data_IF_796713582576
#
_entry.id   IF_796713582576
#
_cell.length_a   1.000
_cell.length_b   1.000
_cell.length_c   1.000
_cell.angle_alpha   90.00
_cell.angle_beta   90.00
_cell.angle_gamma   90.00
#
_symmetry.space_group_name_H-M   'P 1'
#
loop_
_entity.id
_entity.type
_entity.pdbx_description
1 polymer ?
#
# COMPACT_ATOMS: atom_id res chain seq x y z
N UNK A 1 -4.17 17.94 11.31
CA UNK A 1 -3.49 17.76 9.32
C UNK A 1 -4.27 16.51 9.37
N UNK A 2 -4.70 17.22 7.81
CA UNK A 2 -5.02 15.58 7.10
C UNK A 2 -3.83 14.63 6.37
N UNK A 3 -4.19 13.58 6.69
CA UNK A 3 -2.69 12.43 6.22
C UNK A 3 -2.58 12.32 5.12
N UNK A 4 -3.94 13.07 4.43
CA UNK A 4 -3.32 13.23 2.57
C UNK A 4 -3.80 14.45 1.92
N UNK A 5 -2.67 15.01 0.98
CA UNK A 5 -3.09 16.44 -0.06
C UNK A 5 -3.34 15.84 -1.45
N UNK A 6 -4.09 16.64 -1.46
CA UNK A 6 -4.40 17.35 -3.11
C UNK A 6 -2.91 16.84 -4.22
N UNK A 7 -2.81 15.86 -5.02
CA UNK A 7 -1.95 15.83 -5.80
C UNK A 7 -0.61 15.49 -5.42
N UNK A 8 -0.78 14.88 -4.36
CA UNK A 8 0.38 13.60 -3.74
C UNK A 8 0.42 12.49 -4.27
N UNK A 9 1.25 11.44 -4.75
CA UNK A 9 1.03 10.16 -5.51
C UNK A 9 1.30 9.00 -4.19
N UNK A 10 0.11 8.38 -4.85
CA UNK A 10 -0.09 7.03 -3.84
C UNK A 10 0.81 6.15 -4.86
N UNK A 11 1.28 4.53 -4.49
CA UNK A 11 1.66 3.88 -5.19
C UNK A 11 1.38 2.46 -4.87
N UNK A 12 0.19 1.91 -6.05
CA UNK A 12 -0.03 0.35 -5.62
C UNK A 12 0.75 -0.75 -5.02
N UNK A 13 0.45 -1.13 -4.07
CA UNK A 13 1.26 -2.35 -3.57
C UNK A 13 1.20 -3.48 -3.87
N UNK A 14 -0.20 -3.54 -4.14
CA UNK A 14 -0.78 -5.12 -4.37
C UNK A 14 -1.70 -4.64 -5.57
N UNK A 15 -2.47 -5.45 -6.32
CA UNK A 15 -3.56 -5.89 -7.08
C UNK A 15 -4.62 -6.12 -6.26
N UNK A 16 -5.30 -5.18 -6.14
CA UNK A 16 -6.80 -5.34 -5.21
C UNK A 16 -7.55 -5.00 -5.90
N UNK A 17 -9.07 -5.55 -6.40
CA UNK A 17 -10.54 -4.85 -6.36
C UNK A 17 -10.79 -4.93 -5.26
N UNK A 18 -11.58 -3.27 -5.56
CA UNK A 18 -12.38 -2.48 -4.86
C UNK A 18 -13.87 -2.41 -5.53
N UNK A 19 -14.88 -3.38 -4.35
CA UNK A 19 -16.06 -3.11 -5.57
C UNK A 19 -15.80 -3.72 -6.70
N UNK A 20 -16.47 -3.72 -7.84
CA UNK A 20 -17.19 -4.38 -8.89
C UNK A 20 -16.78 -3.80 -10.19
N UNK A 21 -15.96 -1.91 -9.78
CA UNK A 21 -15.93 -1.10 -11.01
C UNK A 21 -14.52 -0.73 -10.98
N UNK A 22 -13.72 -1.06 -10.17
CA UNK A 22 -12.37 -0.26 -9.58
C UNK A 22 -11.20 -0.81 -9.51
N UNK A 23 -9.77 -0.70 -9.69
CA UNK A 23 -8.94 -1.68 -9.31
C UNK A 23 -7.89 -0.91 -8.72
N UNK A 24 -7.48 -1.13 -7.64
CA UNK A 24 -5.46 -0.63 -7.92
C UNK A 24 -4.62 -1.98 -8.59
N UNK A 25 -3.92 -1.42 -9.30
CA UNK A 25 -2.44 -2.27 -10.02
C UNK A 25 -1.06 -1.99 -9.33
N UNK A 26 -0.70 -3.28 -9.08
CA UNK A 26 0.63 -3.53 -8.28
C UNK A 26 1.37 -2.25 -9.13
N UNK A 27 2.36 -2.13 -8.53
CA UNK A 27 3.46 -0.71 -9.14
C UNK A 27 2.96 0.48 -9.73
N UNK A 28 1.59 0.67 -9.64
CA UNK A 28 0.64 2.21 -10.82
C UNK A 28 0.94 3.06 -9.86
N UNK A 29 1.05 4.21 -9.99
CA UNK A 29 0.97 5.30 -9.53
C UNK A 29 -0.62 6.27 -9.59
N UNK A 30 -0.96 6.43 -8.37
CA UNK A 30 -2.25 7.44 -8.47
C UNK A 30 -1.88 8.85 -8.11
N UNK A 31 -2.63 9.94 -8.76
CA UNK A 31 -2.86 10.77 -7.93
C UNK A 31 -4.18 11.24 -7.79
N UNK A 32 -3.76 11.48 -6.23
CA UNK A 32 -5.00 12.23 -4.87
C UNK A 32 -6.02 13.40 -6.10
N UNK A 33 -6.90 13.65 -6.44
CA UNK A 33 -7.56 14.22 -7.22
C UNK A 33 -8.80 15.29 -5.72
N UNK A 34 -8.79 14.45 -5.10
CA UNK A 34 -9.91 14.86 -4.35
C UNK A 34 -9.42 13.84 -2.85
N UNK A 35 -10.05 14.62 -1.41
CA UNK A 35 -10.03 14.18 -0.69
C UNK A 35 -11.43 14.27 0.42
N UNK A 36 -12.03 13.31 1.07
CA UNK A 36 -13.17 13.84 1.93
C UNK A 36 -12.79 12.58 3.13
N UNK A 37 -12.37 13.31 4.30
CA UNK A 37 -13.23 12.33 5.58
C UNK A 37 -14.04 12.00 5.75
N UNK A 38 -13.98 10.61 6.09
CA UNK A 38 -15.10 9.62 6.50
C UNK A 38 -14.71 8.47 7.48
N UNK A 39 -15.88 8.18 7.93
CA UNK A 39 -15.79 6.94 9.07
C UNK A 39 -16.36 5.67 8.22
N UNK A 40 -15.55 4.64 8.52
CA UNK A 40 -15.00 3.05 7.83
C UNK A 40 -16.35 2.51 8.86
N UNK A 41 -17.28 1.90 8.31
CA UNK A 41 -18.47 1.67 9.94
C UNK A 41 -18.79 -0.20 9.38
N UNK A 42 -18.45 -1.06 9.91
CA UNK A 42 -18.79 -2.79 9.89
C UNK A 42 -19.42 -3.01 11.15
N UNK A 43 -20.49 -3.76 11.48
CA UNK A 43 -21.46 -3.64 12.29
C UNK A 43 -20.99 -2.93 13.79
N UNK A 44 -20.36 -2.89 14.75
CA UNK A 44 -19.53 -2.40 15.53
C UNK A 44 -18.17 -1.32 15.22
N UNK A 45 -17.43 -2.04 14.86
CA UNK A 45 -16.46 -1.70 14.27
C UNK A 45 -16.68 -0.19 13.63
N UNK A 46 -16.53 0.97 14.13
CA UNK A 46 -15.67 2.16 13.08
C UNK A 46 -14.18 2.50 13.58
N UNK A 47 -13.79 3.15 12.32
CA UNK A 47 -12.70 3.26 11.58
C UNK A 47 -12.37 4.48 10.90
N UNK A 48 -11.84 5.49 11.30
CA UNK A 48 -10.84 6.46 10.78
C UNK A 48 -10.55 6.26 9.29
N UNK A 49 -11.32 7.13 8.16
CA UNK A 49 -11.14 6.82 6.79
C UNK A 49 -10.85 7.61 5.71
N UNK A 50 -10.84 8.00 4.53
CA UNK A 50 -10.83 8.79 3.87
C UNK A 50 -11.57 7.99 2.26
N UNK A 51 -12.18 8.70 1.78
CA UNK A 51 -12.57 8.44 0.61
C UNK A 51 -11.87 9.73 -0.01
N UNK A 52 -11.27 8.72 -1.28
CA UNK A 52 -10.35 9.96 -1.87
C UNK A 52 -10.59 9.30 -3.54
N UNK A 53 -10.42 10.44 -4.23
CA UNK A 53 -10.52 10.49 -5.59
C UNK A 53 -8.95 10.39 -6.26
N UNK A 54 -8.97 9.15 -6.77
CA UNK A 54 -7.51 8.74 -7.55
C UNK A 54 -7.48 8.63 -8.84
N UNK A 55 -6.53 9.05 -9.56
CA UNK A 55 -6.60 9.06 -11.38
C UNK A 55 -5.14 8.47 -11.60
N UNK A 56 -4.57 7.77 -12.39
CA UNK A 56 -3.43 7.49 -12.76
C UNK A 56 -3.03 7.97 -14.44
N UNK A 57 -4.49 8.29 -15.12
CA UNK A 57 -4.00 8.59 -16.16
C UNK A 57 -5.64 10.06 -16.61
N UNK A 58 -5.50 9.98 -17.69
CA UNK A 58 -6.39 11.19 -18.23
C UNK A 58 -8.00 11.12 -17.78
N UNK A 59 -8.18 9.26 -17.91
CA UNK A 59 -9.38 8.90 -18.26
C UNK A 59 -9.76 7.74 -17.42
N UNK A 60 -8.82 7.69 -16.39
CA UNK A 60 -8.75 6.24 -14.87
C UNK A 60 -8.69 7.48 -13.62
N UNK A 61 -10.43 7.01 -13.66
CA UNK A 61 -10.72 8.33 -12.33
C UNK A 61 -11.51 7.51 -11.29
N UNK A 62 -11.16 6.92 -10.22
CA UNK A 62 -12.23 6.48 -9.32
C UNK A 62 -12.10 6.94 -7.52
N UNK A 63 -13.30 6.34 -7.30
CA UNK A 63 -13.31 6.47 -5.46
C UNK A 63 -13.11 5.63 -4.85
N UNK A 64 -12.40 5.85 -3.93
CA UNK A 64 -11.20 4.59 -2.70
C UNK A 64 -12.05 4.94 -1.25
N UNK A 65 -12.26 4.07 -1.12
CA UNK A 65 -12.39 3.71 1.00
C UNK A 65 -10.95 3.72 0.80
N UNK A 66 -10.39 4.47 1.69
CA UNK A 66 -8.84 4.38 2.67
C UNK A 66 -8.52 4.12 4.17
N UNK A 67 -8.93 3.24 4.50
CA UNK A 67 -8.35 3.37 5.85
C UNK A 67 -7.28 4.31 6.43
N UNK A 68 -7.33 5.28 7.53
CA UNK A 68 -6.50 5.93 8.39
C UNK A 68 -5.18 4.94 8.71
N UNK A 69 -4.21 5.49 8.80
CA UNK A 69 -3.09 5.36 9.32
C UNK A 69 -3.12 4.80 11.26
N UNK A 70 -3.60 6.02 11.78
CA UNK A 70 -4.16 7.05 13.04
C UNK A 70 -4.86 5.98 13.64
N UNK A 71 -5.72 5.14 12.92
CA UNK A 71 -6.46 4.16 13.41
C UNK A 71 -6.15 3.47 15.00
N UNK A 72 -6.55 3.40 16.42
CA UNK A 72 -6.04 2.24 17.32
C UNK A 72 -6.15 1.06 16.80
N UNK A 73 -4.94 -0.19 16.94
CA UNK A 73 -4.57 -0.98 16.45
C UNK A 73 -5.87 -1.80 17.17
N UNK A 74 -6.60 -1.77 18.59
CA UNK A 74 -7.35 -2.85 18.57
C UNK A 74 -8.83 -2.88 18.03
N UNK A 75 -8.94 -1.88 17.37
CA UNK A 75 -9.99 -1.67 16.15
C UNK A 75 -9.77 -2.27 14.83
N UNK A 76 -8.26 -2.37 14.47
CA UNK A 76 -8.01 -3.10 13.26
C UNK A 76 -7.69 -4.09 13.41
N UNK A 77 -7.14 -4.88 14.95
CA UNK A 77 -7.43 -6.58 14.65
C UNK A 77 -8.37 -7.22 14.85
N UNK A 78 -9.91 -6.19 15.78
CA UNK A 78 -11.28 -6.80 15.19
C UNK A 78 -11.28 -6.82 14.30
N UNK A 79 -11.32 -5.59 13.21
CA UNK A 79 -11.50 -5.71 11.95
C UNK A 79 -11.04 -6.84 10.98
N UNK A 80 -9.55 -7.08 10.97
CA UNK A 80 -8.60 -8.43 10.56
C UNK A 80 -9.23 -9.50 11.18
N UNK A 81 -9.77 -9.53 12.14
CA UNK A 81 -10.24 -10.49 12.70
C UNK A 81 -11.81 -11.32 12.09
N UNK A 82 -12.74 -10.26 11.86
CA UNK A 82 -13.66 -10.25 11.20
C UNK A 82 -13.54 -10.61 9.94
N UNK A 83 -12.37 -9.93 8.96
CA UNK A 83 -12.27 -10.65 7.74
C UNK A 83 -11.84 -11.92 7.93
N UNK A 84 -10.86 -12.56 8.57
CA UNK A 84 -10.31 -13.94 8.56
C UNK A 84 -11.64 -15.01 9.01
N UNK A 85 -12.98 -14.71 10.08
CA UNK A 85 -13.32 -15.04 10.62
C UNK A 85 -14.53 -15.51 9.09
N UNK A 86 -15.13 -14.65 8.61
CA UNK A 86 -15.75 -14.79 7.24
C UNK A 86 -14.74 -15.56 6.36
N UNK A 87 -14.11 -15.72 6.15
CA UNK A 87 -12.81 -16.13 4.80
C UNK A 87 -12.53 -17.64 5.47
N UNK A 88 -12.89 -17.59 6.79
CA UNK A 88 -13.13 -19.27 7.51
C UNK A 88 -14.23 -19.70 7.03
N UNK A 89 -15.45 -19.25 7.39
CA UNK A 89 -16.45 -20.23 7.29
C UNK A 89 -16.95 -19.77 5.81
N UNK A 90 -16.19 -19.35 4.39
CA UNK A 90 -16.41 -19.08 2.98
C UNK A 90 -15.55 -20.62 2.54
N UNK A 91 -14.35 -20.60 4.01
CA UNK A 91 -14.17 -21.90 2.99
C UNK A 91 -14.73 -23.47 3.11
N UNK A 92 -14.89 -23.20 4.76
CA UNK A 92 -15.40 -23.98 5.47
C UNK A 92 -16.61 -24.56 4.83
N UNK A 93 -17.89 -23.55 4.49
CA UNK A 93 -18.94 -23.91 3.93
C UNK A 93 -19.40 -24.06 2.36
N UNK A 94 -17.83 -23.78 1.64
CA UNK A 94 -18.16 -24.11 0.08
C UNK A 94 -18.77 -23.42 -0.90
N UNK A 95 -19.81 -22.68 0.30
CA UNK A 95 -21.11 -21.49 -0.20
C UNK A 95 -20.35 -20.21 -0.99
N UNK A 96 -20.95 -20.18 -1.96
CA UNK A 96 -21.05 -19.01 -2.71
C UNK A 96 -21.45 -17.65 -2.09
N UNK A 97 -21.91 -17.90 -1.62
CA UNK A 97 -23.12 -16.65 -0.54
C UNK A 97 -21.90 -16.11 0.53
N UNK A 98 -21.39 -17.21 1.08
CA UNK A 98 -20.42 -16.66 2.58
C UNK A 98 -18.98 -16.43 1.40
N UNK A 99 -18.71 -16.46 0.54
CA UNK A 99 -18.04 -16.05 -0.48
C UNK A 99 -18.31 -14.26 -0.75
N UNK A 100 -19.50 -14.44 -0.80
CA UNK A 100 -20.25 -13.26 -1.66
C UNK A 100 -19.49 -11.96 -0.42
N UNK A 101 -20.18 -12.30 0.90
CA UNK A 101 -20.15 -12.03 2.08
C UNK A 101 -18.72 -11.38 2.35
N UNK A 102 -17.38 -11.97 2.27
CA UNK A 102 -16.23 -11.87 2.84
C UNK A 102 -16.22 -10.86 1.43
N UNK A 103 -16.29 -11.24 0.49
CA UNK A 103 -15.49 -9.86 -0.87
C UNK A 103 -16.21 -8.71 -0.65
N UNK A 104 -17.73 -9.05 0.11
CA UNK A 104 -18.42 -7.19 0.32
C UNK A 104 -17.77 -6.39 1.50
N UNK A 105 -16.88 -7.45 2.45
CA UNK A 105 -16.73 -6.30 3.56
C UNK A 105 -15.15 -6.01 2.86
N UNK A 106 -14.27 -7.30 1.85
CA UNK A 106 -12.85 -7.37 1.74
C UNK A 106 -12.49 -6.50 0.76
N UNK A 107 -13.18 -6.30 -0.08
CA UNK A 107 -13.14 -5.16 -1.10
C UNK A 107 -14.23 -4.02 -1.15
N UNK A 108 -14.38 -3.49 0.14
CA UNK A 108 -15.19 -2.16 0.61
C UNK A 108 -14.02 -1.35 0.90
N UNK A 109 -12.81 -1.42 1.54
CA UNK A 109 -11.92 -0.61 1.83
C UNK A 109 -10.04 -1.12 1.51
N UNK A 110 -9.75 0.03 0.77
CA UNK A 110 -8.36 -0.17 1.05
C UNK A 110 -7.51 0.86 2.32
N UNK A 111 -5.82 -0.35 2.65
CA UNK A 111 -5.75 0.05 3.84
C UNK A 111 -3.57 0.28 3.33
N UNK A 112 -3.23 1.66 3.68
CA UNK A 112 -1.80 1.64 3.30
C UNK A 112 -1.32 0.83 4.28
N UNK A 113 -1.64 0.41 5.52
CA UNK A 113 -0.54 -0.81 6.58
C UNK A 113 -0.76 -2.29 6.02
N UNK A 114 -0.36 -3.12 6.25
CA UNK A 114 -0.52 -4.56 6.34
C UNK A 114 -1.75 -4.81 7.73
N UNK A 115 -2.91 -5.51 7.50
CA UNK A 115 -3.78 -6.12 8.82
C UNK A 115 -3.80 -7.48 8.99
N UNK A 116 -3.16 -7.94 9.95
CA UNK A 116 -2.60 -9.04 10.81
C UNK A 116 -3.74 -9.50 11.56
N UNK A 117 -4.14 -10.98 11.60
CA UNK A 117 -4.62 -11.64 12.52
C UNK A 117 -3.86 -12.86 13.28
N UNK A 118 -3.54 -13.09 14.26
CA UNK A 118 -3.13 -14.28 14.66
C UNK A 118 -1.33 -14.25 14.31
N UNK A 119 -0.66 -13.39 14.14
CA UNK A 119 0.32 -13.04 13.06
C UNK A 119 0.72 -13.78 11.43
N UNK A 120 -0.64 -13.63 10.97
CA UNK A 120 -1.28 -13.97 9.89
C UNK A 120 -1.32 -12.84 9.18
N UNK A 121 -0.76 -12.61 7.75
CA UNK A 121 -1.54 -11.46 7.59
C UNK A 121 -2.84 -11.64 6.74
N UNK A 122 -3.73 -11.08 6.99
CA UNK A 122 -5.00 -11.42 6.43
C UNK A 122 -5.24 -10.19 4.74
N UNK A 123 -4.96 -8.93 5.45
CA UNK A 123 -4.61 -7.96 4.19
C UNK A 123 -3.17 -7.26 3.80
N UNK A 124 -3.24 -7.47 2.84
CA UNK A 124 -1.77 -6.43 2.69
C UNK A 124 -2.28 -4.73 1.92
N UNK A 125 -1.15 -4.41 2.62
CA UNK A 125 -1.16 -2.94 2.15
C UNK A 125 -1.01 -2.95 0.49
N UNK A 126 -2.74 -1.93 0.41
CA UNK A 126 -2.87 -2.04 -0.45
C UNK A 126 -2.41 -1.10 -1.59
N UNK A 127 -1.89 0.29 -0.95
CA UNK A 127 -1.16 1.32 -1.74
C UNK A 127 -0.83 2.47 -0.62
N UNK A 128 0.57 3.13 -1.04
CA UNK A 128 1.18 3.91 0.37
C UNK A 128 1.91 4.98 -0.39
N UNK A 129 1.94 6.13 0.25
CA UNK A 129 2.82 7.31 -0.63
C UNK A 129 3.91 6.85 -1.31
N UNK A 130 4.40 7.32 -2.84
CA UNK A 130 4.91 7.07 -4.09
C UNK A 130 5.90 7.83 -3.44
N UNK A 131 6.69 8.11 -2.47
CA UNK A 131 7.80 8.84 -2.35
C UNK A 131 9.03 8.37 -1.95
N UNK A 132 8.90 6.97 -2.21
CA UNK A 132 9.69 6.10 -1.69
C UNK A 132 9.78 4.62 -2.38
N UNK A 133 10.40 4.18 -3.35
CA UNK A 133 10.11 2.75 -3.52
C UNK A 133 10.95 1.93 -3.45
N UNK A 134 11.18 0.81 -3.72
CA UNK A 134 11.73 -0.75 -3.88
C UNK A 134 13.18 -0.26 -4.86
N UNK A 135 14.44 -0.58 -5.40
CA UNK A 135 15.00 -0.70 -6.43
C UNK A 135 14.44 -2.09 -7.17
N UNK A 136 13.46 -3.06 -6.91
CA UNK A 136 13.16 -3.61 -7.70
C UNK A 136 11.63 -2.58 -8.16
N UNK A 137 11.23 -2.00 -7.75
CA UNK A 137 10.52 -1.34 -8.01
C UNK A 137 10.76 -0.42 -9.07
N UNK A 138 11.31 0.45 -9.12
CA UNK A 138 12.06 1.24 -9.64
C UNK A 138 12.82 0.54 -11.45
N UNK A 139 12.72 -0.79 -11.38
CA UNK A 139 13.32 -1.22 -12.72
C UNK A 139 12.26 -0.57 -13.81
N UNK A 140 12.78 -0.48 -14.68
CA UNK A 140 11.99 0.23 -16.29
C UNK A 140 11.84 1.67 -16.41
N UNK A 141 11.91 2.90 -15.10
CA UNK A 141 11.26 3.73 -14.72
C UNK A 141 13.11 4.57 -14.63
N UNK A 142 12.82 5.34 -15.04
CA UNK A 142 14.11 6.91 -15.00
C UNK A 142 13.56 7.96 -14.38
N UNK A 143 14.34 8.41 -13.45
CA UNK A 143 13.87 10.02 -13.00
C UNK A 143 15.17 10.87 -12.73
N UNK A 144 14.66 12.27 -12.66
CA UNK A 144 15.85 13.00 -13.19
C UNK A 144 16.65 13.21 -11.47
N UNK A 145 15.94 13.15 -10.60
CA UNK A 145 16.94 13.05 -9.09
C UNK A 145 16.73 11.62 -8.56
N UNK A 146 17.49 11.16 -8.19
CA UNK A 146 17.49 9.89 -7.50
C UNK A 146 18.33 9.76 -6.00
N UNK A 147 17.79 9.28 -4.59
CA UNK A 147 17.87 9.47 -3.60
C UNK A 147 17.86 7.78 -3.45
N UNK A 148 19.42 7.42 -2.67
CA UNK A 148 19.44 6.34 -2.45
C UNK A 148 19.90 6.46 -0.58
N UNK A 149 18.87 5.64 -0.37
CA UNK A 149 19.19 4.85 1.01
C UNK A 149 20.24 3.39 0.73
N UNK A 150 21.09 3.77 0.86
CA UNK A 150 22.46 3.05 0.87
C UNK A 150 22.85 1.73 1.81
N UNK A 151 22.21 1.79 2.80
CA UNK A 151 22.11 1.49 4.44
C UNK A 151 21.34 0.54 4.58
N UNK A 152 19.96 0.73 3.86
CA UNK A 152 18.44 -0.13 3.65
C UNK A 152 18.93 -1.08 2.40
N UNK A 153 19.65 -1.15 1.42
CA UNK A 153 20.84 -1.97 0.35
C UNK A 153 21.23 -3.10 0.86
N UNK A 154 22.18 -2.56 1.68
CA UNK A 154 23.09 -3.23 2.52
C UNK A 154 22.74 -4.43 3.52
N UNK A 155 21.50 -4.16 3.66
CA UNK A 155 21.09 -4.87 4.70
C UNK A 155 20.55 -6.20 3.72
N UNK A 156 20.83 -6.58 2.66
CA UNK A 156 20.56 -7.64 1.97
C UNK A 156 22.12 -8.60 2.02
N UNK A 157 21.22 -9.98 2.57
CA UNK A 157 22.73 -10.79 3.02
C UNK A 157 23.21 -11.87 1.82
N UNK A 158 22.44 -11.55 0.63
CA UNK A 158 22.92 -12.01 -0.79
C UNK A 158 23.93 -11.09 -1.35
N UNK A 159 24.89 -11.54 -1.48
CA UNK A 159 26.06 -10.51 -2.36
C UNK A 159 25.64 -10.01 -3.80
N UNK A 160 25.15 -11.17 -4.29
CA UNK A 160 24.81 -11.33 -5.67
C UNK A 160 23.34 -9.71 -6.53
N UNK A 161 22.37 -10.16 -5.16
CA UNK A 161 21.26 -9.63 -5.04
C UNK A 161 21.61 -8.17 -4.65
N UNK A 162 22.60 -7.72 -3.89
CA UNK A 162 23.37 -6.74 -3.58
C UNK A 162 23.34 -5.80 -4.85
N UNK A 163 24.52 -6.41 -5.24
CA UNK A 163 25.16 -5.81 -6.60
C UNK A 163 23.98 -4.98 -7.86
N UNK A 164 22.96 -6.68 -7.84
CA UNK A 164 22.01 -6.17 -8.49
C UNK A 164 20.97 -5.02 -8.26
N UNK A 165 20.71 -4.76 -6.95
CA UNK A 165 20.04 -3.78 -5.96
C UNK A 165 20.83 -2.62 -6.27
N UNK A 166 22.00 -2.32 -6.06
CA UNK A 166 23.17 -1.28 -6.29
C UNK A 166 22.68 -0.74 -8.21
N UNK A 167 23.12 -1.72 -8.68
CA UNK A 167 23.15 -1.24 -10.12
C UNK A 167 21.94 -1.11 -10.34
N UNK A 168 20.81 -0.90 -10.10
CA UNK A 168 19.65 -0.72 -10.61
C UNK A 168 19.14 0.11 -10.07
N UNK A 169 19.39 0.65 -8.27
CA UNK A 169 19.30 1.72 -8.12
C UNK A 169 19.85 3.23 -8.58
N UNK A 170 21.27 2.62 -8.50
CA UNK A 170 22.32 3.85 -9.61
C UNK A 170 22.03 4.15 -10.85
N UNK A 171 21.54 3.20 -12.04
CA UNK A 171 21.17 3.47 -12.57
C UNK A 171 19.87 4.04 -13.49
N UNK A 172 19.51 4.71 -12.40
CA UNK A 172 17.96 4.39 -12.70
C UNK A 172 17.97 6.72 -12.47
N UNK A 173 18.86 7.17 -12.51
CA UNK A 173 19.52 8.49 -12.42
C UNK A 173 19.41 9.03 -14.00
N UNK A 174 18.91 9.98 -14.52
CA UNK A 174 19.21 10.57 -15.49
C UNK A 174 19.83 12.37 -15.09
N UNK A 175 20.03 12.86 -14.03
CA UNK A 175 21.14 13.83 -13.84
C UNK A 175 21.75 13.22 -11.89
N UNK A 176 20.82 13.95 -11.47
CA UNK A 176 21.99 13.50 -9.84
C UNK A 176 21.45 12.59 -9.29
N UNK A 177 22.39 11.99 -8.79
CA UNK A 177 22.27 10.59 -8.11
C UNK A 177 22.97 11.05 -6.21
N UNK A 178 21.90 10.81 -5.55
CA UNK A 178 22.22 11.45 -4.12
C UNK A 178 22.15 9.76 -3.09
N UNK A 179 23.31 9.35 -2.71
CA UNK A 179 23.55 8.58 -1.49
C UNK A 179 23.87 8.77 -0.15
N UNK A 180 22.59 8.22 0.50
CA UNK A 180 22.55 8.52 1.64
C UNK A 180 23.18 7.47 2.23
N UNK A 181 24.10 7.65 3.31
CA UNK A 181 24.93 6.33 3.80
C UNK A 181 25.38 7.08 5.43
N UNK A 182 25.08 6.76 6.27
CA UNK A 182 25.79 7.31 8.07
C UNK A 182 27.11 6.76 7.71
N UNK A 183 28.04 8.32 8.03
CA UNK A 183 29.21 7.83 8.63
C UNK A 183 29.32 7.33 9.63
N UNK A 184 30.05 6.06 10.01
CA UNK A 184 30.30 5.45 11.28
C UNK A 184 31.70 6.34 11.42
N UNK A 185 31.37 7.60 12.76
CA UNK A 185 32.92 8.05 13.23
C UNK A 185 33.21 6.78 14.09
N UNK A 186 34.59 6.75 13.23
CA UNK A 186 35.45 5.90 13.91
C UNK A 186 36.16 6.14 15.27
N UNK A 187 35.62 5.55 16.03
CA UNK A 187 36.04 6.53 17.61
C UNK A 187 37.55 4.86 17.61
#
# INVERSE_FOLDING_TARGET
>A
ESEYHIREILTGYNSCDYGAQARIENSKDYIITEIHPKIFTFRDIKLNAYQLGLSSSKNDFAYFTILSRDNPQNELDKLAEVCENLRQKAVSSKSFLDWKHFFQLYDSFLTPINLTYDNRVIKRKSLDYGYCISAHKSQSSSYSIVLIDMENIWRCKNKEELRQMQYVACSRTTSDLIIYQKHEHSQ
#
